data_IF_649490765396
#
_entry.id   IF_649490765396
#
_cell.length_a   1.000
_cell.length_b   1.000
_cell.length_c   1.000
_cell.angle_alpha   90.00
_cell.angle_beta   90.00
_cell.angle_gamma   90.00
#
_symmetry.space_group_name_H-M   'P 1'
#
loop_
_entity.id
_entity.type
_entity.pdbx_description
1 polymer ?
#
# COMPACT_ATOMS: atom_id res chain seq x y z
N UNK A 1 22.92 12.26 4.07
CA UNK A 1 22.08 12.07 2.96
C UNK A 1 21.20 11.13 2.80
N UNK A 2 20.07 10.72 2.47
CA UNK A 2 19.55 10.31 1.68
C UNK A 2 20.32 9.50 0.47
N UNK A 3 20.54 10.26 0.07
CA UNK A 3 20.94 10.35 -1.95
C UNK A 3 21.83 9.07 -1.39
N UNK A 4 22.30 8.94 0.07
CA UNK A 4 23.71 7.36 -0.41
C UNK A 4 22.79 6.15 -0.30
N UNK A 5 21.49 6.15 0.08
CA UNK A 5 20.87 5.23 0.01
C UNK A 5 20.69 4.43 -1.22
N UNK A 6 21.30 2.99 -1.14
CA UNK A 6 21.20 2.00 -2.46
C UNK A 6 19.67 1.57 -3.03
N UNK A 7 19.83 1.18 -4.27
CA UNK A 7 19.01 0.97 -4.62
C UNK A 7 17.81 -0.21 -4.45
N UNK A 8 17.10 -0.35 -4.53
CA UNK A 8 16.47 -1.74 -3.25
C UNK A 8 17.18 -3.10 -4.43
N UNK A 9 17.87 -4.02 -3.43
CA UNK A 9 17.92 -4.95 -4.26
C UNK A 9 17.68 -6.11 -4.07
N UNK A 10 17.30 -7.21 -4.65
CA UNK A 10 16.22 -8.69 -4.49
C UNK A 10 15.86 -9.23 -3.07
N UNK A 11 16.87 -8.79 -2.70
CA UNK A 11 16.93 -9.59 -0.93
C UNK A 11 16.47 -8.55 -0.26
N UNK A 12 16.19 -7.82 -0.55
CA UNK A 12 15.67 -6.50 0.70
C UNK A 12 14.49 -6.72 0.48
N UNK A 13 14.28 -6.49 -1.60
CA UNK A 13 12.67 -6.12 -1.33
C UNK A 13 11.79 -7.55 -1.12
N UNK A 14 12.82 -9.35 -1.00
CA UNK A 14 11.67 -10.08 -0.68
C UNK A 14 11.49 -9.48 0.85
N UNK A 15 12.64 -9.34 1.88
CA UNK A 15 11.76 -9.25 3.29
C UNK A 15 10.74 -8.28 3.32
N UNK A 16 10.86 -7.09 2.70
CA UNK A 16 9.62 -6.30 2.65
C UNK A 16 8.23 -6.70 2.52
N UNK A 17 8.57 -7.83 1.17
CA UNK A 17 6.95 -8.13 0.88
C UNK A 17 7.00 -9.31 2.00
N UNK A 18 7.63 -9.63 2.59
CA UNK A 18 7.22 -10.75 3.73
C UNK A 18 6.69 -9.97 4.94
N UNK A 19 7.23 -8.51 5.47
CA UNK A 19 7.20 -7.89 6.31
C UNK A 19 5.34 -7.60 6.34
N UNK A 20 5.21 -7.04 4.93
CA UNK A 20 4.03 -6.58 4.54
C UNK A 20 2.77 -7.72 4.58
N UNK A 21 3.11 -8.93 4.22
CA UNK A 21 2.52 -9.78 4.54
C UNK A 21 2.03 -10.59 5.64
N UNK A 22 3.17 -10.30 6.37
CA UNK A 22 2.69 -10.97 8.07
C UNK A 22 1.74 -9.54 8.46
N UNK A 23 1.81 -7.73 8.40
CA UNK A 23 1.54 -7.12 8.62
C UNK A 23 -0.08 -6.78 7.98
N UNK A 24 -0.44 -7.79 7.17
CA UNK A 24 -1.53 -7.84 6.62
C UNK A 24 -2.51 -8.79 6.68
N UNK A 25 -1.45 -9.69 7.34
CA UNK A 25 -2.32 -10.53 8.15
C UNK A 25 -3.09 -10.10 9.17
N UNK A 26 -2.69 -9.47 9.87
CA UNK A 26 -3.18 -8.80 11.19
C UNK A 26 -4.26 -8.05 10.88
N UNK A 27 -4.43 -7.22 10.07
CA UNK A 27 -5.11 -6.37 9.55
C UNK A 27 -6.64 -6.72 8.70
N UNK A 28 -6.40 -7.70 7.78
CA UNK A 28 -7.20 -8.79 7.04
C UNK A 28 -8.38 -8.99 8.50
N UNK A 29 -6.91 -9.98 9.60
CA UNK A 29 -8.30 -10.55 10.81
C UNK A 29 -9.41 -9.38 11.25
N UNK A 30 -8.49 -8.55 11.40
CA UNK A 30 -9.29 -7.45 11.97
C UNK A 30 -11.10 -7.51 11.63
N UNK A 31 -11.09 -7.65 9.75
CA UNK A 31 -12.04 -7.07 8.93
C UNK A 31 -12.43 -8.26 8.50
N UNK A 32 -12.15 -9.21 8.70
CA UNK A 32 -12.63 -10.32 8.11
C UNK A 32 -12.40 -10.65 6.36
N UNK A 33 -11.65 -9.91 6.35
CA UNK A 33 -11.01 -9.60 4.54
C UNK A 33 -9.99 -10.52 4.08
N UNK A 34 -9.86 -10.96 2.86
CA UNK A 34 -9.17 -12.28 2.19
C UNK A 34 -8.34 -11.72 1.24
N UNK A 35 -7.22 -12.07 1.08
CA UNK A 35 -6.29 -11.86 -0.49
C UNK A 35 -5.58 -13.04 -0.62
N UNK A 36 -5.40 -12.91 -2.09
CA UNK A 36 -4.97 -14.00 -2.60
C UNK A 36 -3.27 -13.90 -2.83
N UNK A 37 -3.24 -13.24 -2.71
CA UNK A 37 -1.14 -12.77 -2.35
C UNK A 37 -1.18 -11.70 -2.28
N UNK A 38 -0.19 -11.11 -1.91
CA UNK A 38 0.83 -9.87 -1.69
C UNK A 38 2.11 -10.26 -2.61
N UNK A 39 2.55 -9.27 -3.48
CA UNK A 39 4.01 -9.46 -4.50
C UNK A 39 4.38 -7.87 -4.70
N UNK A 40 5.31 -7.50 -4.89
CA UNK A 40 6.38 -6.86 -5.72
C UNK A 40 5.73 -6.48 -6.79
N UNK A 41 5.78 -5.20 -7.02
CA UNK A 41 4.81 -4.83 -8.62
C UNK A 41 6.58 -4.93 -9.43
N UNK A 42 6.73 -5.13 -10.54
CA UNK A 42 7.95 -5.40 -11.88
C UNK A 42 8.54 -3.62 -11.20
N UNK A 43 9.61 -4.15 -11.46
CA UNK A 43 10.35 -2.71 -11.32
C UNK A 43 10.41 -1.17 -12.37
N UNK A 44 9.86 -1.80 -13.43
CA UNK A 44 9.28 -0.73 -14.51
C UNK A 44 8.41 0.21 -14.31
N UNK A 45 7.11 -0.84 -13.55
CA UNK A 45 5.82 -0.10 -13.29
C UNK A 45 5.92 1.39 -12.65
N UNK A 46 5.20 2.43 -13.48
CA UNK A 46 5.65 3.55 -12.69
C UNK A 46 4.63 4.63 -12.60
N UNK A 47 3.37 4.00 -13.09
CA UNK A 47 2.15 4.44 -13.17
C UNK A 47 0.98 4.73 -11.49
N UNK A 48 1.42 3.61 -10.74
CA UNK A 48 0.78 3.23 -10.03
C UNK A 48 1.48 3.03 -8.23
N UNK A 49 1.08 2.93 -7.36
CA UNK A 49 2.02 2.68 -6.21
C UNK A 49 1.48 1.49 -5.91
N UNK A 50 0.24 0.92 -6.29
CA UNK A 50 -0.11 -0.66 -5.74
C UNK A 50 -1.51 -1.19 -6.89
N UNK A 51 -2.17 -2.43 -6.80
CA UNK A 51 -3.15 -2.81 -7.46
C UNK A 51 -3.76 -4.20 -6.98
N UNK A 52 -4.92 -4.09 -7.33
CA UNK A 52 -5.81 -5.27 -6.00
C UNK A 52 -6.72 -5.67 -7.58
N UNK A 53 -6.34 -6.77 -8.07
CA UNK A 53 -6.95 -7.68 -9.24
C UNK A 53 -8.43 -8.27 -8.46
N UNK A 54 -9.38 -8.30 -9.00
CA UNK A 54 -10.70 -9.18 -8.97
C UNK A 54 -10.21 -10.13 -7.88
N UNK A 55 -9.42 -10.90 -8.42
CA UNK A 55 -9.07 -12.71 -7.39
C UNK A 55 -8.41 -12.42 -6.30
N UNK A 56 -8.36 -11.09 -5.98
CA UNK A 56 -7.54 -10.77 -4.52
C UNK A 56 -6.26 -10.48 -4.69
N UNK A 57 -5.13 -10.83 -5.93
CA UNK A 57 -3.73 -10.90 -5.77
C UNK A 57 -3.47 -9.08 -5.47
N UNK A 58 -2.92 -8.98 -4.88
CA UNK A 58 -2.31 -7.54 -4.72
C UNK A 58 -0.92 -7.44 -5.06
N UNK A 59 -0.45 -6.30 -5.90
CA UNK A 59 0.79 -5.86 -5.86
C UNK A 59 1.27 -4.64 -5.69
N UNK A 60 2.06 -4.26 -5.13
CA UNK A 60 2.61 -3.18 -4.43
C UNK A 60 4.39 -2.30 -4.66
N UNK A 61 4.10 -1.22 -5.29
CA UNK A 61 5.58 -0.85 -5.49
C UNK A 61 6.30 -0.81 -4.63
N UNK A 62 7.62 -1.07 -4.88
CA UNK A 62 8.44 -0.93 -3.39
C UNK A 62 9.32 0.21 -3.71
N UNK A 63 10.01 0.73 -4.92
CA UNK A 63 10.31 1.57 -5.17
C UNK A 63 10.08 2.69 -5.81
N UNK A 64 11.07 4.04 -5.42
CA UNK A 64 11.12 5.17 -5.79
C UNK A 64 10.74 4.88 -7.55
N UNK A 65 10.15 5.94 -7.65
CA UNK A 65 9.46 5.11 -10.11
C UNK A 65 11.34 6.07 -10.48
N UNK A 66 11.81 7.02 -9.72
CA UNK A 66 12.62 7.53 -10.61
C UNK A 66 14.51 7.11 -10.16
N UNK A 67 14.63 7.36 -8.81
CA UNK A 67 15.24 6.47 -8.20
C UNK A 67 16.08 5.12 -8.30
N UNK A 68 15.06 4.02 -8.28
CA UNK A 68 14.89 2.82 -7.57
C UNK A 68 15.25 2.45 -6.22
N UNK A 69 15.07 3.07 -5.31
CA UNK A 69 15.55 3.56 -4.16
C UNK A 69 14.13 2.70 -3.30
N UNK A 70 14.11 2.27 -2.00
CA UNK A 70 13.27 2.01 -1.60
C UNK A 70 12.21 3.04 -1.27
N UNK A 71 10.56 2.82 -0.94
CA UNK A 71 9.85 3.42 -0.76
C UNK A 71 9.93 3.37 1.25
N UNK A 72 9.59 4.86 1.57
CA UNK A 72 9.27 4.31 3.07
C UNK A 72 7.99 3.56 3.71
N UNK A 73 8.57 2.09 4.56
CA UNK A 73 8.07 1.44 4.57
C UNK A 73 6.19 1.63 4.93
N UNK A 74 6.26 3.26 5.63
CA UNK A 74 5.05 3.55 5.85
C UNK A 74 4.18 4.13 4.53
N UNK A 75 4.94 4.49 3.75
CA UNK A 75 4.50 4.68 2.42
C UNK A 75 3.71 3.04 1.66
N UNK A 76 4.70 2.35 2.52
CA UNK A 76 3.89 0.71 1.03
C UNK A 76 2.93 0.68 2.22
N UNK A 77 2.87 0.62 3.84
CA UNK A 77 1.69 0.02 4.48
C UNK A 77 0.58 0.97 3.68
N UNK A 78 0.56 2.32 3.83
CA UNK A 78 -0.49 3.27 3.27
C UNK A 78 -0.87 2.25 1.83
N UNK A 79 -0.19 1.98 1.26
CA UNK A 79 -1.08 1.53 -0.31
C UNK A 79 -1.58 0.18 -0.03
N UNK A 80 -1.04 -0.72 1.02
CA UNK A 80 -1.80 -1.99 1.43
C UNK A 80 -3.00 -1.54 1.89
N UNK A 81 -3.09 -0.64 3.12
CA UNK A 81 -4.46 -0.38 3.03
C UNK A 81 -5.51 -0.22 2.20
N UNK A 82 -4.85 0.68 0.98
CA UNK A 82 -5.98 1.16 0.56
C UNK A 82 -6.34 0.28 -0.67
N UNK A 83 -5.04 -0.70 -0.96
CA UNK A 83 -5.39 -2.03 -1.54
C UNK A 83 -6.26 -3.33 -0.96
N UNK A 84 -6.12 -3.23 0.52
CA UNK A 84 -6.67 -4.31 1.03
C UNK A 84 -8.24 -3.26 1.05
N UNK A 85 -8.75 -2.13 0.65
CA UNK A 85 -9.98 -1.56 0.69
C UNK A 85 -10.84 -2.13 -0.29
N UNK A 86 -10.02 -2.32 -1.24
CA UNK A 86 -10.19 -2.49 -2.67
C UNK A 86 -11.23 -4.28 -2.73
N UNK A 87 -10.38 -5.02 -1.87
CA UNK A 87 -11.42 -6.22 -1.85
C UNK A 87 -12.29 -6.15 -1.08
N UNK A 88 -13.02 -5.13 -1.12
CA UNK A 88 -14.64 -5.25 -0.52
C UNK A 88 -15.22 -3.62 -1.11
N UNK A 89 -14.83 -2.80 -1.74
CA UNK A 89 -14.63 -1.32 -2.39
C UNK A 89 -14.52 -1.61 -3.55
N UNK A 90 -14.63 -1.95 -4.64
CA UNK A 90 -13.44 -1.68 -5.82
C UNK A 90 -13.55 -0.01 -6.62
N UNK A 91 -14.73 0.62 -6.14
CA UNK A 91 -14.83 2.00 -7.06
C UNK A 91 -14.31 2.86 -5.57
N UNK A 92 -13.65 4.04 -5.56
CA UNK A 92 -12.94 4.89 -5.03
C UNK A 92 -14.22 5.99 -4.42
N UNK A 93 -15.20 5.36 -4.43
CA UNK A 93 -16.57 6.01 -3.82
C UNK A 93 -16.19 6.22 -2.53
N UNK A 94 -17.34 7.35 -1.42
CA UNK A 94 -17.60 6.90 -0.14
C UNK A 94 -17.15 5.52 0.71
N UNK A 95 -17.76 4.96 0.28
CA UNK A 95 -17.55 3.76 0.96
C UNK A 95 -16.28 2.93 1.59
N UNK A 96 -15.57 3.08 -0.39
CA UNK A 96 -14.31 2.59 0.16
C UNK A 96 -13.23 3.43 0.90
N UNK A 97 -13.82 4.71 0.50
CA UNK A 97 -12.56 5.70 1.28
C UNK A 97 -13.01 5.87 2.81
N UNK A 98 -13.81 5.49 3.39
CA UNK A 98 -14.14 5.24 4.63
C UNK A 98 -13.43 4.03 5.51
N UNK A 99 -13.68 3.20 4.33
CA UNK A 99 -12.92 1.56 4.48
C UNK A 99 -11.21 1.63 5.04
N UNK A 100 -11.19 2.57 3.58
CA UNK A 100 -9.70 2.87 3.65
C UNK A 100 -9.39 3.63 4.92
N UNK A 101 -9.84 4.37 5.46
CA UNK A 101 -9.35 5.20 6.51
C UNK A 101 -9.18 4.19 7.67
N UNK A 102 -10.61 3.24 7.67
CA UNK A 102 -10.73 2.40 9.12
C UNK A 102 -9.60 1.21 9.12
N UNK A 103 -9.02 1.29 8.34
CA UNK A 103 -7.77 0.15 7.88
C UNK A 103 -6.95 0.65 7.98
N UNK A 104 -6.78 1.94 7.51
CA UNK A 104 -5.28 2.66 7.97
C UNK A 104 -5.30 2.98 9.66
N UNK A 105 -5.97 3.55 10.05
CA UNK A 105 -6.29 4.10 11.63
C UNK A 105 -5.89 2.47 12.59
N UNK A 106 -6.56 1.69 11.84
CA UNK A 106 -6.52 -0.22 12.64
C UNK A 106 -4.72 -0.15 12.46
N UNK A 107 -3.74 0.08 11.55
CA UNK A 107 -2.88 0.32 11.63
C UNK A 107 -2.13 0.78 11.97
N UNK A 108 -2.31 1.76 12.42
CA UNK A 108 -1.64 3.01 13.33
C UNK A 108 -1.71 2.13 14.73
N UNK A 109 -3.03 2.54 15.51
CA UNK A 109 -3.43 2.03 16.47
C UNK A 109 -2.36 0.50 16.23
N UNK A 110 -2.17 -0.46 15.67
CA UNK A 110 -1.28 -1.26 15.95
C UNK A 110 0.43 -1.48 15.78
N UNK A 111 0.71 0.54 15.45
CA UNK A 111 1.66 0.59 15.15
C UNK A 111 2.59 0.24 13.99
N UNK A 112 1.80 -0.54 12.51
CA UNK A 112 2.29 -1.13 11.65
C UNK A 112 2.04 0.42 10.75
N UNK A 113 1.37 1.56 10.77
CA UNK A 113 1.82 2.55 10.02
C UNK A 113 1.72 3.38 10.98
N UNK A 114 3.68 4.35 10.51
CA UNK A 114 3.56 5.18 11.56
C UNK A 114 4.73 6.55 10.26
N UNK A 115 3.57 6.90 9.82
CA UNK A 115 4.36 7.66 9.28
C UNK A 115 5.26 9.11 9.26
N UNK A 116 6.33 9.56 9.21
CA UNK A 116 7.16 10.25 9.54
C UNK A 116 7.76 9.59 11.25
N UNK A 117 7.72 8.45 11.07
CA UNK A 117 8.01 7.88 12.75
C UNK A 117 7.80 8.57 13.95
N UNK A 118 6.87 9.15 13.86
CA UNK A 118 6.28 9.50 15.23
C UNK A 118 4.71 9.28 15.04
N UNK A 119 4.00 9.53 16.35
CA UNK A 119 2.84 8.93 16.14
C UNK A 119 2.04 10.19 16.19
N UNK A 120 2.74 11.25 16.30
CA UNK A 120 1.67 12.53 16.24
C UNK A 120 1.46 12.55 14.82
N UNK A 121 1.66 12.16 13.86
CA UNK A 121 1.17 11.66 12.78
C UNK A 121 0.53 12.70 11.86
N UNK A 122 0.48 13.55 12.37
CA UNK A 122 -0.32 14.78 11.60
C UNK A 122 -0.56 14.39 10.24
N UNK A 123 0.27 14.29 9.42
CA UNK A 123 0.28 14.10 7.85
C UNK A 123 -0.82 13.31 7.28
N UNK A 124 -1.60 12.91 8.05
CA UNK A 124 -2.39 12.06 7.00
C UNK A 124 -2.43 12.01 6.28
N UNK A 125 -2.89 13.58 6.28
CA UNK A 125 -3.61 13.75 4.81
C UNK A 125 -2.86 13.96 3.79
N UNK A 126 -1.84 14.42 4.29
CA UNK A 126 -0.06 14.34 3.05
C UNK A 126 -0.05 13.24 2.51
N UNK A 127 -0.18 12.51 3.11
CA UNK A 127 0.36 10.48 3.09
C UNK A 127 -0.94 10.31 1.78
N UNK A 128 -1.97 10.71 2.15
CA UNK A 128 -2.97 10.51 1.48
C UNK A 128 -3.33 10.62 -0.16
N UNK A 129 -2.43 12.61 -0.06
CA UNK A 129 -3.20 12.81 -1.39
C UNK A 129 -1.81 12.09 -2.66
N UNK A 130 -0.59 11.60 -2.56
CA UNK A 130 -0.43 11.06 -3.32
C UNK A 130 -1.02 9.53 -3.67
N UNK A 131 -1.01 9.18 -2.47
CA UNK A 131 -1.42 7.94 -2.68
C UNK A 131 -3.01 7.61 -3.84
N UNK A 132 -3.68 8.73 -3.33
CA UNK A 132 -4.87 8.84 -3.86
C UNK A 132 -4.81 9.11 -5.44
N UNK A 133 -4.11 10.22 -5.87
CA UNK A 133 -3.70 10.53 -7.30
C UNK A 133 -3.17 8.57 -7.41
N UNK A 134 -2.59 8.25 -7.61
CA UNK A 134 -1.83 6.91 -8.03
C UNK A 134 -2.78 6.16 -7.74
N UNK A 135 -3.97 6.03 -6.49
CA UNK A 135 -5.06 5.17 -6.46
C UNK A 135 -6.11 5.11 -7.75
N UNK A 136 -6.24 6.20 -8.49
CA UNK A 136 -6.73 6.64 -9.50
C UNK A 136 -6.19 5.50 -10.88
N UNK A 137 -5.04 5.26 -11.31
CA UNK A 137 -5.00 4.54 -12.28
C UNK A 137 -5.07 3.39 -11.75
N UNK A 138 -4.96 2.74 -10.34
CA UNK A 138 -4.94 1.49 -10.30
C UNK A 138 -6.67 1.23 -10.17
N UNK A 139 -7.15 1.85 -10.12
CA UNK A 139 -8.92 2.02 -10.11
C UNK A 139 -8.94 1.47 -11.17
N UNK A 140 -8.66 1.92 -12.12
CA UNK A 140 -9.25 1.88 -13.71
C UNK A 140 -8.49 0.49 -13.44
N UNK A 141 -7.47 0.06 -13.42
CA UNK A 141 -7.32 -1.29 -13.86
C UNK A 141 -8.00 -2.30 -13.11
N UNK A 142 -8.47 -1.47 -11.68
CA UNK A 142 -9.05 -2.15 -11.49
C UNK A 142 -10.68 -2.47 -12.11
N UNK A 143 -11.16 -1.89 -12.17
CA UNK A 143 -11.89 -1.56 -13.39
C UNK A 143 -12.03 -2.85 -14.15
N UNK A 144 -10.82 -2.48 -14.49
CA UNK A 144 -10.69 -3.45 -15.34
C UNK A 144 -11.62 -4.87 -15.30
N UNK A 145 -11.15 -5.16 -14.13
CA UNK A 145 -11.50 -6.20 -14.05
C UNK A 145 -13.05 -5.95 -13.77
N UNK A 146 -13.00 -5.17 -13.48
CA UNK A 146 -14.46 -4.23 -13.47
C UNK A 146 -14.83 -4.65 -14.60
#
# INVERSE_FOLDING_TARGET
MEETRPRLDRNTARQLIERLNLDAERLVRRFGLRYRSITAERAGVRSRYGVCYADGAIKIRLRHATTGRALKYSSLVNTLCHELAHLRHFNHGPRFKAFYFEILDHARALGIYRPGGSPAAAPLRAAHAPQRRSARPAAEQLSLFG
#
